data_IF_423015772160
#
_entry.id   IF_423015772160
#
_cell.length_a   1.000
_cell.length_b   1.000
_cell.length_c   1.000
_cell.angle_alpha   90.00
_cell.angle_beta   90.00
_cell.angle_gamma   90.00
#
_symmetry.space_group_name_H-M   'P 1'
#
loop_
_entity.id
_entity.type
_entity.pdbx_description
1 polymer ?
#
# COMPACT_ATOMS: atom_id res chain seq x y z
N UNK A 1 -8.33 12.17 -30.34
CA UNK A 1 -7.00 11.65 -29.27
C UNK A 1 -6.65 13.05 -28.37
N UNK A 2 -7.45 12.85 -27.47
CA UNK A 2 -7.74 14.16 -26.63
C UNK A 2 -6.66 14.27 -26.05
N UNK A 3 -6.49 15.67 -25.47
CA UNK A 3 -5.71 16.62 -25.07
C UNK A 3 -5.48 16.44 -23.45
N UNK A 4 -4.67 15.27 -22.98
CA UNK A 4 -4.59 15.56 -21.31
C UNK A 4 -3.96 16.54 -20.93
N UNK A 5 -4.97 17.28 -20.11
CA UNK A 5 -4.32 18.56 -19.30
C UNK A 5 -4.54 18.43 -17.91
N UNK A 6 -3.16 18.99 -17.23
CA UNK A 6 -2.88 18.38 -15.50
C UNK A 6 -3.59 18.57 -14.82
N UNK A 7 -3.91 18.14 -14.05
CA UNK A 7 -4.39 18.15 -12.62
C UNK A 7 -3.70 18.63 -11.55
N UNK A 8 -4.00 20.17 -10.83
CA UNK A 8 -3.05 20.34 -10.03
C UNK A 8 -4.23 19.77 -8.75
N UNK A 9 -3.58 18.11 -7.98
CA UNK A 9 -3.81 17.99 -6.79
C UNK A 9 -2.87 18.73 -5.68
N UNK A 10 -3.85 19.54 -5.29
CA UNK A 10 -3.35 20.35 -3.84
C UNK A 10 -4.77 20.15 -3.14
N UNK A 11 -4.62 19.06 -2.26
CA UNK A 11 -5.51 18.65 -1.70
C UNK A 11 -5.14 18.41 -0.06
N UNK A 12 -5.67 18.74 0.47
CA UNK A 12 -5.44 18.86 2.24
C UNK A 12 -4.71 17.49 2.57
N UNK A 13 -3.78 17.57 3.07
CA UNK A 13 -3.00 16.20 4.42
C UNK A 13 -4.15 15.63 4.57
N UNK A 14 -3.74 14.62 4.78
CA UNK A 14 -4.71 13.07 4.89
C UNK A 14 -6.34 12.82 3.58
N UNK A 15 -6.39 13.36 2.75
CA UNK A 15 -7.16 13.20 1.89
C UNK A 15 -6.67 12.12 0.84
N UNK A 16 -7.48 11.99 -0.07
CA UNK A 16 -7.05 11.64 -1.59
C UNK A 16 -6.04 11.90 -2.07
N UNK A 17 -5.28 11.51 -2.70
CA UNK A 17 -4.08 12.62 -3.82
C UNK A 17 -3.10 11.63 -3.92
N UNK A 18 -1.98 12.26 -4.78
CA UNK A 18 -0.66 11.94 -5.21
C UNK A 18 0.36 12.27 -3.79
N UNK A 19 0.48 11.00 -3.08
CA UNK A 19 1.51 11.23 -1.86
C UNK A 19 3.04 10.68 -2.72
N UNK A 20 4.15 12.15 -2.33
CA UNK A 20 6.01 11.86 -2.65
C UNK A 20 6.49 11.61 -1.90
N UNK A 21 7.68 11.05 -1.42
CA UNK A 21 8.44 10.64 0.02
C UNK A 21 9.57 10.63 -0.73
N UNK A 22 10.87 11.14 0.26
CA UNK A 22 12.03 10.60 -0.21
C UNK A 22 12.54 9.47 1.41
N UNK A 23 13.12 8.37 1.32
CA UNK A 23 13.76 7.63 1.93
C UNK A 23 14.85 6.87 1.80
N UNK A 24 16.26 7.18 3.03
CA UNK A 24 17.43 6.61 2.63
C UNK A 24 17.54 5.35 2.93
N UNK A 25 18.79 4.40 2.54
CA UNK A 25 18.50 3.30 2.47
C UNK A 25 20.06 2.88 2.45
N UNK A 26 20.84 2.14 3.66
CA UNK A 26 22.02 2.05 4.17
C UNK A 26 22.75 1.30 3.03
N UNK A 27 21.94 -0.16 3.14
CA UNK A 27 21.77 -1.54 2.73
C UNK A 27 20.26 -2.16 2.15
N UNK A 28 20.37 -2.54 0.83
CA UNK A 28 18.89 -2.80 0.20
C UNK A 28 19.12 -4.13 0.69
N UNK A 29 17.79 -4.15 1.37
CA UNK A 29 16.80 -5.92 1.63
C UNK A 29 15.99 -5.83 1.58
N UNK A 30 15.24 -6.97 1.41
CA UNK A 30 13.61 -6.83 1.50
C UNK A 30 13.18 -6.52 2.55
N UNK A 31 11.91 -5.84 2.29
CA UNK A 31 11.39 -5.57 3.32
C UNK A 31 9.43 -5.34 2.57
N UNK A 32 8.81 -4.72 3.63
CA UNK A 32 7.55 -4.38 3.49
C UNK A 32 7.23 -3.02 3.64
N UNK A 33 6.37 -2.72 2.94
CA UNK A 33 5.98 -1.25 2.79
C UNK A 33 4.48 -1.48 3.70
N UNK A 34 4.27 -0.69 4.69
CA UNK A 34 3.09 -0.71 5.61
C UNK A 34 2.26 0.17 5.57
N UNK A 35 1.19 -0.28 5.33
CA UNK A 35 -0.01 0.77 4.63
C UNK A 35 -1.49 0.86 5.44
N UNK A 36 -1.03 -0.05 6.87
CA UNK A 36 -1.84 -0.10 7.89
C UNK A 36 -2.57 1.24 8.18
N UNK A 37 -2.14 2.20 8.05
CA UNK A 37 -2.30 3.61 8.42
C UNK A 37 -3.18 4.54 7.12
N UNK A 38 -3.87 3.79 6.28
CA UNK A 38 -3.86 4.03 5.44
C UNK A 38 -4.67 3.79 4.68
N UNK A 39 -5.50 4.36 3.41
CA UNK A 39 -7.07 3.93 2.91
C UNK A 39 -6.64 2.85 1.63
N UNK A 40 -6.84 3.16 0.82
CA UNK A 40 -6.88 2.54 -0.32
C UNK A 40 -6.39 3.18 -1.75
N UNK A 41 -5.21 2.17 -2.30
CA UNK A 41 -4.57 2.56 -3.41
C UNK A 41 -3.53 1.86 -3.98
N UNK A 42 -2.62 2.68 -4.97
CA UNK A 42 -1.76 1.91 -5.81
C UNK A 42 0.15 2.88 -5.21
N UNK A 43 1.18 1.65 -5.03
CA UNK A 43 2.56 2.00 -4.12
C UNK A 43 3.65 1.74 -5.45
N UNK A 44 3.80 2.82 -5.49
CA UNK A 44 5.05 3.28 -6.07
C UNK A 44 6.81 3.00 -5.15
N UNK A 45 8.11 2.35 -6.09
CA UNK A 45 8.47 2.64 -5.48
C UNK A 45 9.75 2.81 -6.00
N UNK A 46 10.49 3.65 -6.32
CA UNK A 46 11.61 3.90 -7.73
C UNK A 46 11.61 3.96 -8.86
N UNK A 47 9.73 4.13 -9.17
CA UNK A 47 9.03 3.76 -10.23
C UNK A 47 8.71 2.02 -10.56
N UNK A 48 8.99 1.87 -9.37
CA UNK A 48 8.36 0.39 -9.69
C UNK A 48 7.24 0.00 -9.20
N UNK A 49 6.07 -0.51 -9.67
CA UNK A 49 4.57 -0.60 -8.88
C UNK A 49 4.87 -1.29 -7.99
N UNK A 50 4.53 -1.54 -6.98
CA UNK A 50 4.38 -2.83 -6.38
C UNK A 50 2.76 -3.34 -6.25
N UNK A 51 1.92 -2.71 -6.09
CA UNK A 51 0.57 -3.13 -6.47
C UNK A 51 -0.24 -2.11 -5.66
N UNK A 52 -1.42 -3.05 -5.74
CA UNK A 52 -2.71 -2.21 -5.11
C UNK A 52 -2.65 -2.63 -3.30
N UNK A 53 -2.73 -1.94 -2.72
CA UNK A 53 -3.17 -1.79 -1.27
C UNK A 53 -4.59 -1.28 -0.73
N UNK A 54 -5.45 -2.26 0.10
CA UNK A 54 -6.71 -1.62 0.92
C UNK A 54 -6.83 -2.12 2.06
N UNK A 55 -5.79 -1.25 3.00
CA UNK A 55 -5.89 -1.77 4.32
C UNK A 55 -6.82 -1.02 5.24
N UNK A 56 -7.50 -0.83 4.88
CA UNK A 56 -9.53 -0.46 5.36
C UNK A 56 -10.13 -1.91 5.05
N UNK A 57 -9.63 -2.64 3.74
CA UNK A 57 -10.37 -3.80 4.10
C UNK A 57 -9.72 -4.61 4.58
N UNK A 58 -8.12 -4.66 3.89
CA UNK A 58 -7.46 -5.76 4.43
C UNK A 58 -7.79 -7.11 3.75
N UNK A 59 -7.44 -8.60 3.93
CA UNK A 59 -6.69 -9.23 4.89
C UNK A 59 -5.23 -8.98 4.65
N UNK A 60 -4.75 -8.46 4.05
CA UNK A 60 -3.38 -8.17 3.64
C UNK A 60 -3.03 -6.27 3.80
N UNK A 61 -2.41 -6.14 4.42
CA UNK A 61 -2.15 -4.75 5.31
C UNK A 61 -0.41 -4.10 4.63
N UNK A 62 0.40 -5.39 4.16
CA UNK A 62 1.69 -4.63 3.71
C UNK A 62 1.99 -4.89 2.45
N UNK A 63 2.38 -4.11 1.51
CA UNK A 63 3.38 -4.70 0.32
C UNK A 63 4.42 -5.30 0.24
N UNK A 64 4.87 -6.20 0.01
CA UNK A 64 6.34 -6.77 -0.74
C UNK A 64 7.00 -5.81 -1.38
N UNK A 65 8.49 -5.30 -0.96
CA UNK A 65 9.19 -4.32 -1.25
C UNK A 65 10.66 -5.27 -1.72
N UNK A 66 10.79 -5.64 -2.98
CA UNK A 66 11.84 -6.59 -3.15
C UNK A 66 13.29 -5.29 -2.92
N UNK A 67 14.69 -6.32 -2.56
CA UNK A 67 15.33 -5.39 -2.19
C UNK A 67 16.24 -5.11 -3.91
N UNK A 68 16.31 -5.81 -5.06
CA UNK A 68 16.46 -5.40 -6.01
C UNK A 68 15.45 -3.82 -6.73
N UNK A 69 14.21 -3.51 -6.05
CA UNK A 69 13.72 -2.25 -6.06
C UNK A 69 13.90 -1.34 -5.22
N UNK A 70 15.35 -0.93 -4.80
CA UNK A 70 15.75 -0.52 -3.75
C UNK A 70 17.28 -0.05 -3.93
N UNK A 71 18.05 0.89 -3.75
CA UNK A 71 19.64 1.24 -4.19
C UNK A 71 20.00 1.83 -2.72
N UNK A 72 21.16 1.51 -2.40
CA UNK A 72 22.00 2.37 -1.02
C UNK A 72 21.87 3.63 -1.54
N UNK A 73 21.42 4.57 -0.44
CA UNK A 73 20.85 6.10 -0.71
C UNK A 73 19.52 6.18 -0.72
N UNK A 74 19.45 7.34 -1.48
CA UNK A 74 18.44 7.69 -1.70
C UNK A 74 17.27 7.35 -2.35
N UNK A 75 15.57 7.05 -1.85
CA UNK A 75 14.81 6.21 -2.78
C UNK A 75 13.44 6.79 -2.54
N UNK A 76 12.95 6.87 -3.60
CA UNK A 76 11.76 7.39 -4.12
C UNK A 76 10.50 6.80 -3.67
N UNK A 77 9.19 6.81 -2.81
CA UNK A 77 7.58 6.72 -2.36
C UNK A 77 7.32 7.82 -3.31
N UNK A 78 5.82 6.66 -4.16
CA UNK A 78 4.85 7.61 -4.55
C UNK A 78 3.71 6.91 -3.97
N UNK A 79 2.85 7.48 -3.49
CA UNK A 79 1.48 6.75 -3.60
C UNK A 79 0.50 7.56 -4.24
N UNK A 80 -0.51 6.76 -4.87
CA UNK A 80 -1.79 7.22 -5.67
C UNK A 80 -3.20 6.82 -4.39
N UNK A 81 -3.27 7.79 -3.59
CA UNK A 81 -4.37 7.18 -2.22
C UNK A 81 -5.84 7.89 -3.08
N UNK A 82 -6.56 6.63 -2.54
CA UNK A 82 -7.92 6.98 -3.50
C UNK A 82 -9.05 7.61 -2.21
N UNK A 83 -8.75 7.12 -0.97
CA UNK A 83 -9.90 7.17 0.14
C UNK A 83 -9.01 8.71 0.78
N UNK A 84 -8.47 8.10 1.94
CA UNK A 84 -7.87 9.17 2.90
C UNK A 84 -6.74 8.32 4.10
N UNK A 85 -5.54 8.79 5.03
CA UNK A 85 -4.92 8.27 5.29
C UNK A 85 -4.94 9.26 6.85
N UNK A 86 -4.93 8.56 7.79
CA UNK A 86 -4.58 9.05 9.30
C UNK A 86 -3.48 9.01 9.90
N UNK A 87 -2.53 8.88 8.68
CA UNK A 87 -1.27 8.82 9.89
C UNK A 87 -0.93 10.61 9.30
N UNK A 88 -1.04 11.41 9.56
CA UNK A 88 -1.10 12.81 8.51
C UNK A 88 -1.28 13.86 9.98
N UNK A 89 -0.03 14.55 10.14
CA UNK A 89 0.20 16.15 11.16
C UNK A 89 -0.28 16.85 10.11
N UNK A 90 -0.06 18.33 10.69
CA UNK A 90 -0.71 19.12 9.57
C UNK A 90 -0.31 19.54 8.47
N UNK A 91 1.08 19.65 8.41
CA UNK A 91 2.52 19.34 7.15
C UNK A 91 2.62 18.59 6.44
N UNK A 92 2.28 17.26 7.09
CA UNK A 92 3.03 16.01 6.62
C UNK A 92 2.12 14.43 6.98
N UNK A 93 2.54 13.61 5.95
CA UNK A 93 2.15 12.25 6.30
C UNK A 93 3.07 11.38 6.22
N UNK A 94 3.07 10.08 7.11
CA UNK A 94 3.89 9.53 7.13
C UNK A 94 3.73 7.93 6.75
N UNK A 95 4.70 7.03 6.27
CA UNK A 95 4.74 5.72 5.26
C UNK A 95 5.67 4.76 6.25
N UNK A 96 5.92 3.87 6.71
CA UNK A 96 6.24 3.04 7.69
C UNK A 96 6.88 1.46 6.78
N UNK A 97 8.36 1.09 6.68
CA UNK A 97 8.32 -0.31 6.53
C UNK A 97 8.94 -1.18 7.79
N UNK A 98 8.59 -1.91 6.94
CA UNK A 98 8.80 -3.36 8.32
C UNK A 98 9.13 -4.60 7.83
N UNK A 99 9.98 -5.51 8.61
CA UNK A 99 10.26 -6.75 8.62
C UNK A 99 9.35 -7.96 8.04
N UNK A 100 8.54 -8.12 8.49
CA UNK A 100 7.50 -8.51 8.10
C UNK A 100 6.38 -8.55 7.48
N UNK A 101 5.52 -9.73 6.82
CA UNK A 101 4.42 -9.29 6.28
C UNK A 101 3.60 -9.32 7.06
N UNK A 102 2.03 -8.42 7.14
CA UNK A 102 1.09 -8.29 7.79
C UNK A 102 -0.26 -8.49 7.43
N UNK A 103 -0.74 -9.72 7.85
CA UNK A 103 -2.16 -10.65 7.24
C UNK A 103 -2.96 -10.74 8.34
N UNK A 104 -3.64 -9.90 8.52
CA UNK A 104 -5.25 -10.11 9.35
C UNK A 104 -6.41 -10.61 8.67
N UNK A 105 -6.30 -11.70 8.88
CA UNK A 105 -7.85 -12.46 8.87
C UNK A 105 -9.26 -12.51 10.05
N UNK A 106 -10.30 -11.79 9.60
CA UNK A 106 -11.21 -11.66 10.06
C UNK A 106 -11.79 -12.79 10.30
N UNK A 107 -11.70 -13.57 10.80
CA UNK A 107 -13.39 -15.01 10.53
C UNK A 107 -14.47 -14.62 10.92
N UNK A 108 -15.25 -13.64 10.60
CA UNK A 108 -16.28 -13.68 10.85
C UNK A 108 -17.42 -14.60 9.86
N UNK A 109 -16.78 -15.97 9.45
CA UNK A 109 -17.63 -17.10 9.13
C UNK A 109 -19.14 -17.36 10.25
N UNK A 110 -20.01 -16.49 10.23
CA UNK A 110 -21.14 -17.04 10.93
C UNK A 110 -21.13 -18.43 10.22
N UNK A 111 -21.64 -19.69 11.33
CA UNK A 111 -21.74 -21.25 10.95
C UNK A 111 -22.88 -21.40 9.55
N UNK A 112 -23.76 -20.58 9.53
CA UNK A 112 -24.15 -20.43 8.25
C UNK A 112 -24.09 -20.03 7.08
N UNK A 113 -22.66 -19.67 7.04
CA UNK A 113 -22.30 -19.59 5.18
C UNK A 113 -21.87 -20.30 4.63
N UNK A 114 -21.35 -21.97 5.77
CA UNK A 114 -20.57 -22.69 5.08
C UNK A 114 -21.57 -24.11 4.73
N UNK A 115 -22.70 -23.68 4.59
CA UNK A 115 -23.54 -24.77 3.87
C UNK A 115 -23.91 -25.24 2.58
N UNK A 116 -23.66 -24.33 1.85
CA UNK A 116 -23.73 -23.79 0.33
C UNK A 116 -22.64 -23.29 -0.47
N UNK A 117 -21.71 -24.02 -1.11
CA UNK A 117 -21.11 -23.79 -2.17
C UNK A 117 -19.79 -24.23 -2.06
N UNK A 118 -19.80 -25.43 -3.15
CA UNK A 118 -18.63 -26.41 -3.29
C UNK A 118 -17.17 -25.79 -3.40
N UNK A 119 -16.62 -26.56 -2.33
CA UNK A 119 -14.89 -26.05 -2.47
C UNK A 119 -14.16 -26.38 -4.11
N UNK A 120 -13.83 -24.78 -4.20
CA UNK A 120 -12.24 -24.85 -5.87
C UNK A 120 -11.56 -24.23 -4.69
N UNK A 121 -11.18 -25.03 -3.71
CA UNK A 121 -9.87 -24.99 -3.31
C UNK A 121 -8.60 -25.07 -4.17
N UNK A 122 -8.42 -23.70 -4.78
CA UNK A 122 -7.13 -23.89 -5.71
C UNK A 122 -5.58 -23.98 -4.65
N UNK A 123 -5.46 -24.97 -5.00
CA UNK A 123 -4.06 -24.86 -3.66
C UNK A 123 -2.73 -24.93 -5.37
N UNK A 124 -2.45 -23.91 -4.80
CA UNK A 124 -0.55 -23.88 -5.73
C UNK A 124 0.07 -24.93 -5.33
N UNK A 125 1.15 -25.50 -5.97
CA UNK A 125 1.96 -26.66 -5.69
C UNK A 125 3.25 -25.69 -5.34
#
# INVERSE_FOLDING_TARGET
MDKMSQLYFQQAAGRYGVYHGMFHVDTPTDTFLNTTAWGKGVAIVNGNNLGRYWASQGPQYTLYVPAAFLRAGDNSLLLLELESTHNCNDSSCFMSFVDQPIYVWNTTTSKSDLSSTRKHAMFVE
#
